data_IF_195638305017
#
_entry.id   IF_195638305017
#
_cell.length_a   1.000
_cell.length_b   1.000
_cell.length_c   1.000
_cell.angle_alpha   90.00
_cell.angle_beta   90.00
_cell.angle_gamma   90.00
#
_symmetry.space_group_name_H-M   'P 1'
#
loop_
_entity.id
_entity.type
_entity.pdbx_description
1 polymer ?
#
# COMPACT_ATOMS: atom_id res chain seq x y z
N UNK A 1 2.26 -4.47 -21.09
CA UNK A 1 1.91 -4.87 -19.48
C UNK A 1 0.45 -4.83 -19.97
N UNK A 2 -0.10 -5.93 -18.74
CA UNK A 2 -1.22 -6.60 -19.11
C UNK A 2 -2.29 -5.22 -17.83
N UNK A 3 -3.68 -5.17 -18.21
CA UNK A 3 -4.36 -3.77 -17.67
C UNK A 3 -4.81 -4.56 -16.25
N UNK A 4 -5.07 -4.38 -15.00
CA UNK A 4 -5.87 -4.66 -13.94
C UNK A 4 -7.36 -4.18 -13.61
N UNK A 5 -8.42 -4.70 -14.22
CA UNK A 5 -9.36 -4.25 -13.90
C UNK A 5 -10.20 -4.06 -12.53
N UNK A 6 -10.26 -2.94 -12.16
CA UNK A 6 -10.59 -2.18 -11.30
C UNK A 6 -11.72 -1.35 -10.62
N UNK A 7 -12.64 -1.62 -9.47
CA UNK A 7 -13.89 -0.60 -9.68
C UNK A 7 -13.20 1.12 -9.30
N UNK A 8 -14.17 2.15 -9.11
CA UNK A 8 -14.07 3.18 -8.14
C UNK A 8 -13.79 2.76 -7.13
N UNK A 9 -14.16 2.66 -6.50
CA UNK A 9 -14.18 2.42 -4.63
C UNK A 9 -12.76 1.56 -4.37
N UNK A 10 -12.47 0.38 -5.25
CA UNK A 10 -11.05 -0.01 -5.01
C UNK A 10 -10.03 1.13 -5.63
N UNK A 11 -9.85 1.59 -6.45
CA UNK A 11 -8.81 2.75 -6.82
C UNK A 11 -8.58 3.38 -5.76
N UNK A 12 -9.87 4.01 -4.96
CA UNK A 12 -9.63 4.89 -4.20
C UNK A 12 -9.41 4.61 -3.21
N UNK A 13 -9.08 3.10 -2.60
CA UNK A 13 -8.94 2.69 -1.34
C UNK A 13 -7.38 2.53 -1.40
N UNK A 14 -6.88 1.88 -2.46
CA UNK A 14 -5.36 1.31 -3.21
C UNK A 14 -4.66 2.80 -2.96
N UNK A 15 -5.38 3.98 -3.66
CA UNK A 15 -4.48 5.40 -3.58
C UNK A 15 -4.56 6.07 -2.09
N UNK A 16 -5.64 6.05 -1.27
CA UNK A 16 -6.02 6.46 0.10
C UNK A 16 -4.84 5.35 1.21
N UNK A 17 -4.97 4.14 0.88
CA UNK A 17 -3.75 3.22 1.69
C UNK A 17 -2.00 3.91 1.24
N UNK A 18 -1.96 4.11 -0.09
CA UNK A 18 -0.55 4.50 -0.43
C UNK A 18 -0.36 6.01 -0.09
N UNK A 19 -0.98 6.69 0.39
CA UNK A 19 -1.20 8.16 0.97
C UNK A 19 -0.29 7.86 2.25
N UNK A 20 -1.38 7.45 2.99
CA UNK A 20 -1.24 7.37 4.62
C UNK A 20 0.42 6.24 4.36
N UNK A 21 0.48 5.28 4.05
CA UNK A 21 1.85 4.69 3.55
C UNK A 21 3.00 6.22 3.51
N UNK A 22 2.60 6.38 2.61
CA UNK A 22 3.97 7.86 1.90
C UNK A 22 4.00 8.59 2.81
N UNK A 23 2.96 9.22 3.58
CA UNK A 23 2.74 10.58 4.28
C UNK A 23 3.26 10.36 5.81
N UNK A 24 2.94 9.49 6.27
CA UNK A 24 2.89 8.90 7.88
C UNK A 24 3.29 8.08 8.31
N UNK A 25 3.37 6.60 7.60
CA UNK A 25 4.07 5.28 8.21
C UNK A 25 5.66 5.55 8.00
N UNK A 26 6.05 5.91 6.22
CA UNK A 26 7.42 6.17 5.96
C UNK A 26 7.88 6.75 6.74
N UNK A 27 7.56 8.05 7.05
CA UNK A 27 8.18 9.25 8.07
C UNK A 27 8.45 8.71 9.47
N UNK A 28 7.44 7.83 9.95
CA UNK A 28 7.11 7.39 11.07
C UNK A 28 8.63 6.37 11.28
N UNK A 29 8.58 5.52 11.13
CA UNK A 29 9.82 4.48 10.56
C UNK A 29 11.13 4.76 10.23
N UNK A 30 11.46 5.46 9.55
CA UNK A 30 12.33 6.53 9.50
C UNK A 30 12.76 7.03 10.64
N UNK A 31 11.86 7.78 11.46
CA UNK A 31 12.20 8.84 12.99
C UNK A 31 12.59 7.28 14.16
N UNK A 32 11.56 6.35 13.76
CA UNK A 32 12.16 5.57 14.81
C UNK A 32 13.17 4.54 14.32
N UNK A 33 14.01 4.35 13.58
CA UNK A 33 14.85 4.16 12.78
C UNK A 33 16.31 5.12 13.64
N UNK A 34 16.29 6.13 13.26
CA UNK A 34 16.90 7.12 13.94
C UNK A 34 17.48 7.21 14.91
N UNK A 35 16.18 7.41 16.33
CA UNK A 35 16.06 7.25 17.66
C UNK A 35 16.85 6.18 17.68
N UNK A 36 16.34 4.90 17.52
CA UNK A 36 17.01 3.67 18.28
C UNK A 36 18.43 3.69 17.52
N UNK A 37 18.97 4.02 16.30
CA UNK A 37 20.50 4.43 16.08
C UNK A 37 21.44 5.31 17.13
N UNK A 38 20.58 6.09 17.67
CA UNK A 38 21.07 7.18 18.95
C UNK A 38 21.64 6.24 20.34
N UNK A 39 20.97 4.82 20.54
CA UNK A 39 21.13 4.18 21.32
C UNK A 39 22.44 3.66 21.48
N UNK A 40 22.98 3.75 20.36
CA UNK A 40 24.73 3.09 20.07
C UNK A 40 24.59 1.90 19.73
N UNK A 41 24.33 1.12 20.49
CA UNK A 41 24.10 -0.67 20.54
C UNK A 41 23.10 -1.37 19.91
N UNK A 42 23.39 -1.34 18.33
CA UNK A 42 22.66 -1.89 17.08
C UNK A 42 22.06 -3.44 17.32
N UNK A 43 23.27 -3.92 17.58
CA UNK A 43 23.36 -5.61 17.76
C UNK A 43 22.23 -6.07 18.26
N UNK A 44 22.50 -5.44 19.20
CA UNK A 44 20.73 -5.96 20.63
C UNK A 44 19.76 -5.42 20.57
N UNK A 45 19.96 -4.32 19.81
CA UNK A 45 18.49 -3.45 19.97
C UNK A 45 17.36 -3.48 19.44
N UNK A 46 16.67 -4.68 19.71
CA UNK A 46 15.38 -4.89 19.54
C UNK A 46 14.23 -4.13 18.76
N UNK A 47 13.92 -2.67 19.23
CA UNK A 47 13.58 -1.71 18.81
C UNK A 47 13.97 -1.67 17.48
N UNK A 48 15.69 -1.77 16.86
CA UNK A 48 16.14 -1.04 15.51
C UNK A 48 15.51 -2.29 14.60
N UNK A 49 15.59 -3.01 15.60
CA UNK A 49 15.84 -4.14 14.10
C UNK A 49 14.06 -4.65 13.25
N UNK A 50 13.07 -4.58 14.86
CA UNK A 50 11.65 -4.31 14.51
C UNK A 50 11.50 -3.35 13.50
N UNK A 51 12.06 -2.10 13.59
CA UNK A 51 11.94 -0.64 12.57
C UNK A 51 12.23 -0.97 11.24
N UNK A 52 13.49 -1.94 11.38
CA UNK A 52 13.52 -2.49 10.20
C UNK A 52 13.02 -3.06 9.28
N UNK A 53 12.71 -4.00 10.05
CA UNK A 53 11.49 -4.80 9.08
C UNK A 53 10.07 -4.31 8.84
N UNK A 54 9.67 -3.32 10.09
CA UNK A 54 8.30 -2.45 9.25
C UNK A 54 8.94 -1.45 7.77
N UNK A 55 10.10 -0.69 8.09
CA UNK A 55 10.26 -0.52 6.68
C UNK A 55 9.93 -0.99 5.97
N UNK A 56 10.93 -2.40 5.72
CA UNK A 56 10.95 -3.21 4.84
C UNK A 56 9.38 -3.66 4.08
N UNK A 57 8.50 -4.23 5.35
CA UNK A 57 6.83 -4.19 4.88
C UNK A 57 6.25 -2.68 3.82
N UNK A 58 6.82 -1.97 4.44
CA UNK A 58 5.98 -0.59 3.75
C UNK A 58 6.61 -0.18 3.14
N UNK A 59 7.73 -0.20 2.75
CA UNK A 59 8.38 -0.46 1.07
C UNK A 59 8.03 -1.64 0.08
N UNK A 60 7.97 -2.43 0.76
CA UNK A 60 6.99 -3.84 0.04
C UNK A 60 6.03 -2.98 -0.64
N UNK A 61 4.90 -3.10 -0.05
CA UNK A 61 3.44 -2.70 0.52
C UNK A 61 3.51 -1.12 -0.87
N UNK A 62 4.52 -0.54 -0.63
CA UNK A 62 4.52 0.86 -1.20
C UNK A 62 4.61 0.54 -2.71
N UNK A 63 5.52 -0.71 -3.05
CA UNK A 63 5.67 -1.03 -4.45
C UNK A 63 4.75 -1.45 -5.32
N UNK A 64 3.91 -2.81 -4.30
CA UNK A 64 3.23 -3.39 -4.61
C UNK A 64 1.77 -2.08 -5.40
N UNK A 65 1.15 -1.56 -4.11
CA UNK A 65 0.16 -0.42 -4.56
C UNK A 65 0.82 0.29 -5.75
N UNK A 66 1.72 1.13 -5.78
CA UNK A 66 2.19 1.80 -6.80
C UNK A 66 1.95 0.73 -8.76
N UNK A 67 2.45 -0.24 -8.38
CA UNK A 67 2.62 -0.82 -9.49
C UNK A 67 0.85 -1.63 -9.79
N UNK A 68 0.03 -1.98 -8.78
CA UNK A 68 -1.64 -2.06 -9.16
C UNK A 68 -1.76 -0.68 -9.40
N UNK A 69 -1.98 0.63 -9.15
CA UNK A 69 -2.32 1.59 -9.49
C UNK A 69 -1.94 2.04 -10.90
N UNK A 70 -0.49 1.61 -11.58
CA UNK A 70 0.37 1.92 -12.75
C UNK A 70 -0.79 1.05 -13.41
N UNK A 71 -1.22 -0.03 -13.73
CA UNK A 71 -1.99 -0.76 -14.23
C UNK A 71 -3.26 -1.05 -14.04
N UNK A 72 -3.97 -0.27 -13.12
CA UNK A 72 -5.25 -0.47 -13.13
C UNK A 72 -6.19 0.46 -13.92
N UNK A 73 -7.36 -0.49 -14.75
CA UNK A 73 -8.28 0.16 -15.80
C UNK A 73 -9.30 0.03 -14.64
N UNK A 74 -9.89 1.17 -13.96
CA UNK A 74 -10.97 1.65 -13.55
C UNK A 74 -12.19 2.17 -14.34
N UNK A 75 -13.00 0.56 -14.24
CA UNK A 75 -14.15 0.13 -14.85
C UNK A 75 -15.27 0.99 -13.61
N UNK A 76 -16.38 1.75 -14.53
CA UNK A 76 -17.51 2.52 -14.41
C UNK A 76 -18.70 1.12 -14.15
N UNK A 77 -18.72 0.83 -12.89
CA UNK A 77 -20.08 -0.25 -12.82
C UNK A 77 -21.20 0.61 -12.89
N UNK A 78 -21.56 1.87 -12.73
CA UNK A 78 -22.95 1.98 -13.47
C UNK A 78 -23.30 2.15 -14.92
N UNK A 79 -21.99 1.65 -15.89
CA UNK A 79 -22.70 1.64 -16.98
C UNK A 79 -22.46 0.39 -17.20
N UNK A 80 -22.24 -0.95 -16.44
CA UNK A 80 -22.51 -2.15 -16.68
C UNK A 80 -23.96 -2.61 -16.14
N UNK A 81 -25.31 -2.77 -17.26
CA UNK A 81 -26.48 -3.53 -17.06
C UNK A 81 -26.82 -4.24 -17.77
N UNK A 82 -27.30 -5.42 -17.36
CA UNK A 82 -27.73 -6.91 -17.58
C UNK A 82 -27.51 -7.92 -16.51
N UNK A 83 -28.36 -9.17 -17.05
CA UNK A 83 -28.59 -10.27 -15.98
C UNK A 83 -27.63 -11.08 -16.10
N UNK A 84 -26.41 -11.01 -16.43
CA UNK A 84 -24.75 -11.83 -16.64
C UNK A 84 -24.64 -11.15 -15.33
N UNK A 85 -23.28 -11.99 -14.84
CA UNK A 85 -22.67 -11.28 -13.33
C UNK A 85 -21.33 -11.02 -13.68
N UNK A 86 -21.00 -9.41 -14.19
CA UNK A 86 -20.05 -8.98 -14.46
C UNK A 86 -18.98 -8.47 -13.32
N UNK A 87 -17.92 -8.14 -13.60
CA UNK A 87 -17.18 -7.40 -12.55
C UNK A 87 -17.73 -6.18 -11.69
N UNK A 88 -17.54 -6.59 -10.76
CA UNK A 88 -18.74 -6.05 -9.55
C UNK A 88 -19.85 -6.22 -9.02
N UNK A 89 -20.27 -7.09 -9.50
CA UNK A 89 -21.59 -7.43 -9.30
C UNK A 89 -21.18 -8.27 -7.57
N UNK A 90 -22.72 -8.00 -6.69
CA UNK A 90 -22.64 -8.70 -5.68
C UNK A 90 -23.53 -9.46 -5.89
N UNK A 91 -23.25 -10.93 -5.05
CA UNK A 91 -24.09 -12.11 -4.83
C UNK A 91 -24.39 -12.26 -3.39
#
# INVERSE_FOLDING_TARGET
MEKIPMTAAGFESIEAELKQLKTVERPSVIKAISTAREHGDLSENAEYHAAKERQSFIESRVMELEDKISRAQVIDISTLSGEDVKFGATV
#
